data_IF_516195299379
#
_entry.id   IF_516195299379
#
_cell.length_a   1.000
_cell.length_b   1.000
_cell.length_c   1.000
_cell.angle_alpha   90.00
_cell.angle_beta   90.00
_cell.angle_gamma   90.00
#
_symmetry.space_group_name_H-M   'P 1'
#
loop_
_entity.id
_entity.type
_entity.pdbx_description
1 polymer ?
#
# COMPACT_ATOMS: atom_id res chain seq x y z
N UNK A 1 -6.22 2.45 -8.10
CA UNK A 1 -5.06 2.59 -9.12
C UNK A 1 -4.45 3.97 -8.88
N UNK A 2 -3.30 3.19 -8.97
CA UNK A 2 -2.46 4.37 -8.61
C UNK A 2 -1.87 4.94 -9.89
N UNK A 3 -2.75 6.32 -10.22
CA UNK A 3 -1.86 7.33 -11.06
C UNK A 3 -0.30 7.53 -10.50
N UNK A 4 0.32 7.47 -11.50
CA UNK A 4 1.67 8.47 -11.88
C UNK A 4 1.73 9.46 -13.19
N UNK A 5 1.77 11.05 -12.50
CA UNK A 5 1.60 12.29 -13.52
C UNK A 5 3.17 12.09 -14.21
N UNK A 6 3.96 12.24 -15.38
CA UNK A 6 4.97 13.37 -15.78
C UNK A 6 4.80 14.34 -16.28
N UNK A 7 4.96 15.66 -16.07
CA UNK A 7 5.01 16.75 -16.72
C UNK A 7 6.29 17.17 -17.15
N UNK A 8 5.90 17.55 -18.26
CA UNK A 8 6.89 17.99 -19.70
C UNK A 8 6.43 18.86 -20.46
N UNK A 9 7.68 19.68 -20.46
CA UNK A 9 7.38 21.32 -20.95
C UNK A 9 6.67 21.31 -22.74
N UNK A 10 6.73 20.11 -23.34
CA UNK A 10 6.05 20.15 -24.74
C UNK A 10 5.86 18.43 -24.98
N UNK A 11 4.33 18.29 -25.94
CA UNK A 11 4.59 17.25 -26.61
C UNK A 11 5.21 16.35 -27.15
N UNK A 12 6.25 16.98 -28.05
CA UNK A 12 7.39 16.78 -28.35
C UNK A 12 8.03 15.74 -27.00
N UNK A 13 8.51 16.65 -26.08
CA UNK A 13 9.32 15.48 -24.64
C UNK A 13 8.43 14.49 -24.17
N UNK A 14 7.23 14.60 -23.99
CA UNK A 14 6.54 14.01 -23.53
C UNK A 14 6.42 12.51 -24.29
N UNK A 15 6.07 12.36 -25.77
CA UNK A 15 6.23 11.43 -26.39
C UNK A 15 7.77 10.98 -25.89
N UNK A 16 8.85 11.76 -26.55
CA UNK A 16 10.37 11.27 -26.39
C UNK A 16 10.18 10.40 -24.35
N UNK A 17 10.05 11.18 -23.35
CA UNK A 17 9.92 10.34 -22.22
C UNK A 17 9.22 8.70 -22.18
N UNK A 18 7.53 9.11 -22.89
CA UNK A 18 7.18 7.59 -23.07
C UNK A 18 7.90 6.65 -23.63
N UNK A 19 8.14 7.10 -25.02
CA UNK A 19 9.22 6.26 -25.82
C UNK A 19 10.32 5.32 -24.67
N UNK A 20 10.96 6.20 -24.46
CA UNK A 20 12.21 5.77 -23.22
C UNK A 20 11.34 4.89 -22.53
N UNK A 21 10.66 5.31 -21.49
CA UNK A 21 9.96 4.56 -20.47
C UNK A 21 9.53 3.37 -20.42
N UNK A 22 8.92 3.45 -22.22
CA UNK A 22 8.35 2.25 -22.72
C UNK A 22 9.13 0.97 -23.30
N UNK A 23 10.46 1.58 -23.86
CA UNK A 23 11.76 0.76 -24.27
C UNK A 23 12.06 0.08 -22.64
N UNK A 24 12.25 1.20 -21.94
CA UNK A 24 13.40 0.31 -21.09
C UNK A 24 12.21 -0.94 -20.45
N UNK A 25 10.91 -0.65 -19.95
CA UNK A 25 10.09 -1.68 -19.20
C UNK A 25 9.91 -2.56 -20.43
N UNK A 26 9.65 -2.47 -21.67
CA UNK A 26 9.36 -4.04 -22.81
C UNK A 26 11.27 -4.80 -22.60
N UNK A 27 12.17 -3.99 -22.90
CA UNK A 27 13.72 -4.54 -22.66
C UNK A 27 14.24 -5.15 -21.67
N UNK A 28 14.19 -4.23 -20.97
CA UNK A 28 15.01 -4.59 -19.50
C UNK A 28 13.52 -5.49 -18.74
N UNK A 29 12.60 -5.07 -18.59
CA UNK A 29 11.31 -5.69 -17.50
C UNK A 29 10.30 -6.93 -18.02
N UNK A 30 10.94 -6.72 -19.05
CA UNK A 30 9.55 -8.22 -20.32
C UNK A 30 8.46 -7.14 -19.80
N UNK A 31 7.55 -6.04 -19.41
CA UNK A 31 6.37 -5.75 -19.43
C UNK A 31 5.78 -5.41 -19.94
N UNK A 32 4.05 -5.93 -20.51
CA UNK A 32 3.69 -5.31 -21.77
C UNK A 32 2.89 -3.34 -20.99
N UNK A 33 3.47 -2.88 -21.80
CA UNK A 33 2.81 -1.06 -21.60
C UNK A 33 1.38 -1.06 -21.96
N UNK A 34 0.96 -0.50 -21.01
CA UNK A 34 -0.63 0.00 -21.60
C UNK A 34 -0.49 1.20 -21.94
N UNK A 35 -0.77 1.38 -23.20
CA UNK A 35 -0.51 2.46 -23.94
C UNK A 35 -1.63 3.32 -23.87
N UNK A 36 -3.21 3.07 -23.94
CA UNK A 36 -4.03 3.57 -23.38
C UNK A 36 -3.62 4.80 -21.90
N UNK A 37 -3.36 4.36 -21.19
CA UNK A 37 -3.06 5.03 -19.81
C UNK A 37 -2.26 5.73 -19.81
N UNK A 38 -0.74 5.39 -21.09
CA UNK A 38 0.34 5.70 -20.98
C UNK A 38 0.35 7.12 -21.93
N UNK A 39 -1.23 7.91 -22.21
CA UNK A 39 -1.17 8.74 -23.21
C UNK A 39 -0.49 10.39 -23.15
N UNK A 40 0.14 10.64 -23.89
CA UNK A 40 0.77 12.01 -23.41
C UNK A 40 -0.32 13.13 -23.92
N UNK A 41 -0.90 14.04 -23.21
CA UNK A 41 -1.72 15.21 -23.47
C UNK A 41 -1.64 16.56 -22.84
N UNK A 42 -2.62 17.18 -23.29
CA UNK A 42 -2.40 18.59 -22.84
C UNK A 42 -2.96 18.40 -21.42
N UNK A 43 -2.59 18.85 -20.03
CA UNK A 43 -3.48 19.02 -19.20
C UNK A 43 -4.53 20.21 -18.83
N UNK A 44 -5.74 19.62 -18.20
CA UNK A 44 -6.92 20.74 -18.48
C UNK A 44 -6.42 20.83 -16.27
N UNK A 45 -6.60 22.53 -16.41
CA UNK A 45 -6.68 23.11 -14.81
C UNK A 45 -8.06 22.91 -14.08
N UNK A 46 -7.75 22.24 -13.01
CA UNK A 46 -9.26 22.47 -11.79
C UNK A 46 -8.37 22.91 -10.46
N UNK A 47 -9.75 23.81 -10.06
CA UNK A 47 -9.78 24.49 -8.82
C UNK A 47 -10.92 23.79 -8.19
N UNK A 48 -10.44 23.12 -6.69
CA UNK A 48 -11.17 22.56 -6.19
C UNK A 48 -11.21 23.49 -4.54
N UNK A 49 -12.43 23.62 -4.08
CA UNK A 49 -12.47 24.54 -2.85
C UNK A 49 -12.95 23.38 -2.44
N UNK A 50 -11.89 22.95 -0.91
CA UNK A 50 -12.32 22.21 0.20
C UNK A 50 -12.87 22.79 1.06
N UNK A 51 -14.05 22.45 1.26
CA UNK A 51 -14.94 22.60 3.08
C UNK A 51 -15.07 21.54 3.87
N UNK A 52 -15.47 21.90 5.37
CA UNK A 52 -15.50 21.08 6.31
C UNK A 52 -17.40 20.20 6.62
N UNK A 53 -17.66 19.93 7.02
CA UNK A 53 -19.24 19.42 6.97
C UNK A 53 -19.98 21.01 7.57
N UNK A 54 -19.47 21.44 8.01
CA UNK A 54 -20.17 22.99 8.58
C UNK A 54 -20.56 24.25 7.52
N UNK A 55 -19.10 23.34 6.11
CA UNK A 55 -19.50 24.65 5.10
C UNK A 55 -18.04 25.44 5.62
N UNK A 56 -17.07 25.15 6.59
CA UNK A 56 -15.92 26.31 6.35
C UNK A 56 -14.69 25.80 5.62
N UNK A 57 -13.94 26.79 5.06
CA UNK A 57 -13.34 26.47 4.09
C UNK A 57 -11.94 26.17 4.89
N UNK A 58 -11.39 24.93 4.40
CA UNK A 58 -10.00 24.19 4.59
C UNK A 58 -9.29 24.60 3.54
N UNK A 59 -9.17 25.31 2.64
CA UNK A 59 -8.25 24.69 1.77
C UNK A 59 -8.66 25.42 -0.09
N UNK A 60 -7.71 25.47 -1.07
CA UNK A 60 -7.95 25.43 -2.23
C UNK A 60 -6.76 24.51 -3.23
N UNK A 61 -7.15 23.55 -3.83
CA UNK A 61 -6.80 22.61 -4.27
C UNK A 61 -6.14 23.29 -5.84
N UNK A 62 -5.61 23.20 -6.78
CA UNK A 62 -4.85 23.41 -7.96
C UNK A 62 -4.66 22.17 -8.72
N UNK A 63 -5.28 21.15 -9.47
CA UNK A 63 -5.25 20.20 -9.94
C UNK A 63 -4.84 20.23 -11.45
N UNK A 64 -4.03 19.51 -12.04
CA UNK A 64 -3.83 19.36 -13.41
C UNK A 64 -3.96 17.62 -13.62
N UNK A 65 -5.07 17.74 -14.70
CA UNK A 65 -5.77 16.48 -14.57
C UNK A 65 -5.65 16.65 -16.41
N UNK A 66 -5.27 14.98 -16.71
CA UNK A 66 -6.15 14.81 -18.12
C UNK A 66 -6.92 13.92 -18.64
N UNK A 67 -8.06 13.80 -17.63
CA UNK A 67 -9.33 13.43 -17.60
C UNK A 67 -9.91 13.76 -18.77
N UNK A 68 -10.94 13.53 -19.00
CA UNK A 68 -12.01 13.94 -20.23
C UNK A 68 -12.59 14.73 -19.40
N UNK A 69 -13.50 15.73 -20.11
CA UNK A 69 -14.63 16.99 -19.31
C UNK A 69 -15.67 15.54 -19.15
N UNK A 70 -15.93 14.70 -19.49
CA UNK A 70 -16.99 13.86 -19.16
C UNK A 70 -16.90 13.54 -17.63
N UNK A 71 -15.74 13.57 -17.14
CA UNK A 71 -15.44 13.24 -15.40
C UNK A 71 -16.30 14.35 -14.53
N UNK A 72 -16.51 14.46 -13.47
CA UNK A 72 -17.02 15.82 -13.09
C UNK A 72 -15.78 16.23 -12.43
N UNK A 73 -15.37 17.30 -11.94
CA UNK A 73 -14.60 18.36 -11.44
C UNK A 73 -14.72 16.93 -9.82
N UNK A 74 -15.71 17.09 -9.30
CA UNK A 74 -16.06 17.06 -7.77
C UNK A 74 -15.44 15.42 -7.77
N UNK A 75 -15.62 14.48 -8.84
CA UNK A 75 -15.17 13.43 -9.06
C UNK A 75 -13.33 13.24 -9.40
N UNK A 76 -12.72 14.12 -10.20
CA UNK A 76 -11.25 14.14 -10.29
C UNK A 76 -10.62 14.78 -8.45
N UNK A 77 -11.62 15.17 -8.17
CA UNK A 77 -11.16 15.91 -6.67
C UNK A 77 -10.88 14.56 -5.96
N UNK A 78 -11.91 13.29 -5.72
CA UNK A 78 -12.46 12.56 -4.69
C UNK A 78 -11.17 11.66 -5.36
N UNK A 79 -10.84 11.23 -6.74
CA UNK A 79 -9.66 10.50 -6.75
C UNK A 79 -8.32 11.24 -6.36
N UNK A 80 -8.10 12.46 -6.41
CA UNK A 80 -6.90 13.54 -5.74
C UNK A 80 -6.95 12.81 -4.53
N UNK A 81 -8.25 13.38 -3.59
CA UNK A 81 -8.46 12.79 -2.55
C UNK A 81 -8.10 11.43 -1.57
N UNK A 82 -8.23 10.39 -2.57
CA UNK A 82 -8.02 9.24 -2.22
C UNK A 82 -6.35 9.22 -2.70
N UNK A 83 -5.78 9.68 -3.11
CA UNK A 83 -4.25 9.56 -3.11
C UNK A 83 -3.41 9.47 -1.66
N UNK A 84 -4.10 10.21 -1.04
CA UNK A 84 -3.50 10.58 0.44
C UNK A 84 -3.29 9.21 0.88
N UNK A 85 -4.64 7.99 0.86
CA UNK A 85 -4.54 6.89 1.13
C UNK A 85 -3.22 6.28 0.99
N UNK A 86 -2.21 6.50 0.04
CA UNK A 86 -0.90 6.06 -0.06
C UNK A 86 0.11 6.24 0.71
N UNK A 87 -0.44 7.23 1.72
CA UNK A 87 0.61 7.31 2.69
C UNK A 87 0.79 6.66 3.52
N UNK A 88 -0.51 5.59 4.26
CA UNK A 88 -0.80 4.78 4.67
C UNK A 88 -0.10 3.71 4.08
N UNK A 89 0.39 3.32 3.05
CA UNK A 89 1.20 2.09 3.14
C UNK A 89 2.99 2.44 2.74
N UNK A 90 2.94 3.83 2.73
CA UNK A 90 4.38 4.49 3.14
C UNK A 90 4.93 4.29 4.63
N UNK A 91 3.89 4.56 5.63
CA UNK A 91 4.19 4.20 6.85
C UNK A 91 4.35 3.12 7.14
N UNK A 92 3.56 1.86 6.81
CA UNK A 92 3.45 0.84 6.84
C UNK A 92 5.14 0.38 6.43
N UNK A 93 5.44 0.67 5.19
CA UNK A 93 7.07 0.60 4.50
C UNK A 93 8.25 0.95 5.69
N UNK A 94 8.26 1.96 6.21
CA UNK A 94 9.14 2.97 6.92
C UNK A 94 9.34 2.79 8.14
N UNK A 95 7.95 2.80 8.52
CA UNK A 95 8.33 2.83 10.37
C UNK A 95 6.86 1.68 11.50
N UNK A 96 6.40 1.38 10.42
CA UNK A 96 5.18 1.11 11.09
C UNK A 96 4.75 -0.69 11.39
N UNK A 97 6.04 -1.17 10.06
CA UNK A 97 6.01 -2.56 9.85
C UNK A 97 7.49 -3.26 9.36
N UNK A 98 7.57 -2.77 8.26
CA UNK A 98 8.84 -2.86 7.20
C UNK A 98 10.32 -2.46 7.88
N UNK A 99 10.22 -1.48 8.58
CA UNK A 99 11.14 -0.11 8.41
C UNK A 99 12.46 -0.09 7.94
N UNK A 100 11.79 0.04 6.30
CA UNK A 100 12.84 0.33 4.94
C UNK A 100 14.05 0.97 4.60
N UNK A 101 14.17 2.02 5.67
CA UNK A 101 15.26 2.72 6.28
C UNK A 101 16.44 2.19 6.63
N UNK A 102 16.21 1.21 7.66
CA UNK A 102 16.75 0.63 8.71
C UNK A 102 17.72 -0.76 8.03
N UNK A 103 17.24 -0.79 6.57
CA UNK A 103 17.68 -1.77 5.64
C UNK A 103 19.47 -2.15 5.58
N UNK A 104 19.81 -2.41 5.88
CA UNK A 104 21.31 -2.89 5.69
C UNK A 104 21.74 -3.74 4.19
N UNK A 105 20.70 -4.16 3.20
CA UNK A 105 21.19 -4.76 1.93
C UNK A 105 22.16 -3.92 1.10
N UNK A 106 23.08 -4.34 0.49
CA UNK A 106 24.15 -4.19 -0.02
C UNK A 106 24.13 -4.16 -1.62
N UNK A 107 22.94 -4.52 -2.27
CA UNK A 107 22.95 -4.69 -3.50
C UNK A 107 21.32 -4.23 -4.05
N UNK A 108 21.27 -3.58 -5.07
CA UNK A 108 19.96 -3.25 -5.65
C UNK A 108 19.11 -4.58 -5.66
N UNK A 109 19.83 -5.70 -6.09
CA UNK A 109 18.52 -6.67 -6.08
C UNK A 109 18.51 -7.18 -5.10
N UNK A 110 18.58 -7.07 -4.23
CA UNK A 110 19.00 -7.84 -2.74
C UNK A 110 17.66 -7.10 -2.18
N UNK A 111 17.99 -5.44 -2.05
CA UNK A 111 17.07 -4.43 -1.99
C UNK A 111 15.75 -4.69 -2.35
N UNK A 112 15.28 -4.91 -3.71
CA UNK A 112 14.34 -5.48 -4.85
C UNK A 112 13.83 -6.16 -4.24
N UNK A 113 14.55 -7.38 -4.10
CA UNK A 113 13.22 -8.52 -3.47
C UNK A 113 13.03 -8.58 -2.38
N UNK A 114 13.28 -7.79 -1.62
CA UNK A 114 12.87 -7.56 -0.09
C UNK A 114 11.93 -6.26 -0.23
N UNK A 115 12.05 -5.23 -0.98
CA UNK A 115 11.19 -4.74 -0.65
C UNK A 115 9.68 -4.99 -1.55
N UNK A 116 9.87 -6.32 -2.76
CA UNK A 116 8.73 -6.70 -2.93
C UNK A 116 7.77 -6.99 -2.29
N UNK A 117 8.46 -8.22 -1.51
CA UNK A 117 7.72 -8.71 -0.28
C UNK A 117 6.88 -8.20 1.08
N UNK A 118 7.89 -7.09 1.12
CA UNK A 118 7.02 -6.38 1.61
C UNK A 118 6.25 -5.70 1.04
N UNK A 119 6.44 -5.35 0.20
CA UNK A 119 5.10 -4.54 -0.33
C UNK A 119 4.05 -5.45 -0.51
N UNK A 120 4.40 -6.57 -1.21
CA UNK A 120 2.82 -7.33 -1.05
C UNK A 120 2.21 -7.77 0.54
N UNK A 121 3.00 -8.00 1.42
CA UNK A 121 3.06 -8.00 2.85
C UNK A 121 1.56 -6.51 3.28
N UNK A 122 2.18 -5.64 3.07
CA UNK A 122 1.87 -4.42 3.10
C UNK A 122 0.04 -4.15 2.27
N UNK A 123 0.29 -4.87 0.83
CA UNK A 123 -1.24 -5.12 -0.08
C UNK A 123 -2.30 -6.11 0.50
N UNK A 124 -1.68 -7.00 1.41
CA UNK A 124 -2.49 -7.89 1.65
C UNK A 124 -3.41 -7.65 2.93
N UNK A 125 -2.31 -6.79 3.97
CA UNK A 125 -2.74 -6.27 5.17
C UNK A 125 -4.34 -5.00 4.51
N UNK A 126 -3.77 -4.42 3.21
CA UNK A 126 -4.75 -2.75 2.72
C UNK A 126 -6.00 -3.73 2.15
N UNK A 127 -5.99 -4.87 1.64
CA UNK A 127 -6.61 -5.48 1.23
C UNK A 127 -7.65 -6.49 2.15
N UNK A 128 -7.35 -6.75 3.63
CA UNK A 128 -7.86 -7.18 4.54
C UNK A 128 -8.75 -6.08 5.31
N UNK A 129 -7.52 -5.01 5.47
CA UNK A 129 -8.90 -3.75 6.40
C UNK A 129 -9.66 -3.31 5.42
N UNK A 130 -9.78 -3.65 3.94
CA UNK A 130 -10.64 -2.91 3.29
C UNK A 130 -11.84 -3.73 3.08
N UNK A 131 -11.66 -5.46 2.97
CA UNK A 131 -12.64 -6.69 2.70
C UNK A 131 -13.87 -6.38 3.57
N UNK A 132 -15.06 -5.95 3.12
CA UNK A 132 -16.58 -6.26 3.38
C UNK A 132 -16.75 -7.68 4.02
N UNK A 133 -17.62 -8.02 4.67
CA UNK A 133 -18.62 -9.28 5.11
C UNK A 133 -18.32 -9.79 6.80
N UNK A 134 -18.68 -10.73 7.38
CA UNK A 134 -18.37 -11.04 8.38
C UNK A 134 -17.66 -11.70 8.68
N UNK A 135 -17.04 -12.53 8.26
CA UNK A 135 -15.71 -13.81 8.04
C UNK A 135 -14.37 -12.50 8.08
N UNK A 136 -14.40 -11.64 6.69
CA UNK A 136 -13.31 -10.50 7.00
C UNK A 136 -13.29 -9.78 7.75
N UNK A 137 -14.48 -9.51 9.03
CA UNK A 137 -14.59 -8.71 10.48
C UNK A 137 -13.72 -9.49 11.08
N UNK A 138 -14.29 -10.80 11.42
CA UNK A 138 -13.68 -11.90 12.34
C UNK A 138 -12.27 -11.96 12.19
N UNK A 139 -11.89 -11.86 10.90
CA UNK A 139 -10.15 -12.32 10.62
C UNK A 139 -9.40 -11.14 11.05
N UNK A 140 -10.14 -10.06 10.58
CA UNK A 140 -9.11 -8.74 11.55
C UNK A 140 -9.38 -8.33 13.24
N UNK A 141 -10.59 -8.83 13.33
CA UNK A 141 -10.46 -9.03 14.78
C UNK A 141 -9.28 -9.83 15.63
N UNK A 142 -9.35 -11.24 15.02
CA UNK A 142 -8.62 -11.78 15.10
C UNK A 142 -6.99 -11.90 15.15
N UNK A 143 -6.48 -10.84 14.09
CA UNK A 143 -5.62 -10.74 13.56
C UNK A 143 -4.68 -9.33 14.35
N UNK A 144 -5.70 -8.76 14.70
CA UNK A 144 -5.31 -7.31 15.73
C UNK A 144 -5.37 -7.73 17.03
N UNK A 145 -5.97 -9.00 17.17
CA UNK A 145 -5.90 -9.68 18.87
C UNK A 145 -4.32 -10.20 19.06
N UNK A 146 -4.44 -10.94 17.99
CA UNK A 146 -2.77 -11.52 17.86
C UNK A 146 -1.80 -10.59 17.51
N UNK A 147 -1.48 -9.41 17.51
CA UNK A 147 -0.69 -8.26 17.35
C UNK A 147 -0.62 -7.96 18.48
N UNK A 148 -1.12 -8.12 19.74
CA UNK A 148 -1.18 -7.42 20.89
C UNK A 148 -1.17 -5.83 20.90
N UNK A 149 -1.47 -5.02 19.69
CA UNK A 149 -1.58 -3.76 19.89
C UNK A 149 -3.19 -3.23 20.55
N UNK A 150 -3.26 -2.02 21.49
CA UNK A 150 -4.78 -2.14 22.14
C UNK A 150 -5.26 -0.77 20.57
N UNK A 151 -6.22 -1.14 20.50
CA UNK A 151 -7.36 0.20 19.66
C UNK A 151 -8.04 0.83 20.59
N UNK A 152 -8.68 2.02 19.85
CA UNK A 152 -9.97 2.65 20.13
C UNK A 152 -11.10 2.00 19.94
N UNK A 153 -11.78 2.01 20.79
CA UNK A 153 -13.10 1.14 20.30
C UNK A 153 -14.05 1.67 19.67
N UNK A 154 -14.87 0.82 18.54
CA UNK A 154 -15.69 1.31 17.34
C UNK A 154 -15.06 1.81 16.46
N UNK A 155 -13.26 2.17 16.51
CA UNK A 155 -12.53 2.04 15.16
C UNK A 155 -12.02 0.58 14.41
N UNK A 156 -12.28 0.82 13.34
CA UNK A 156 -11.83 -0.34 12.23
C UNK A 156 -10.18 -0.20 12.49
N UNK A 157 -9.88 -1.38 12.33
CA UNK A 157 -8.32 -2.23 12.93
C UNK A 157 -7.31 -1.21 12.34
N UNK A 158 -6.01 -0.64 12.57
CA UNK A 158 -5.33 -0.18 12.08
C UNK A 158 -4.34 -0.64 10.98
N UNK A 159 -3.83 -0.76 10.21
CA UNK A 159 -3.04 -1.35 9.03
C UNK A 159 -1.37 -2.07 9.68
N UNK A 160 -1.31 -0.79 10.35
CA UNK A 160 0.19 -1.68 11.08
C UNK A 160 -0.92 -2.98 12.72
N UNK A 161 -1.42 -2.69 13.13
CA UNK A 161 -1.81 -3.79 14.03
C UNK A 161 -2.47 -5.13 13.14
N UNK A 162 -2.79 -4.61 11.95
CA UNK A 162 -3.42 -5.83 11.36
C UNK A 162 -2.02 -6.57 10.34
N UNK A 163 -0.86 -5.28 10.26
CA UNK A 163 0.13 -6.57 9.77
C UNK A 163 1.64 -7.20 10.69
N UNK A 164 1.40 -6.34 11.98
CA UNK A 164 1.97 -7.38 12.68
C UNK A 164 1.41 -8.73 13.93
N UNK A 165 0.01 -8.81 13.24
CA UNK A 165 -0.31 -9.87 13.79
C UNK A 165 -0.73 -11.07 12.63
N UNK A 166 -0.88 -10.24 11.29
CA UNK A 166 -0.02 -11.15 10.16
C UNK A 166 0.90 -11.88 10.08
N UNK A 167 2.09 -11.50 11.01
CA UNK A 167 3.17 -12.05 10.71
C UNK A 167 3.26 -13.33 11.93
N UNK A 168 2.39 -12.81 13.08
CA UNK A 168 2.23 -14.14 13.66
C UNK A 168 1.71 -15.12 13.14
N UNK A 169 0.26 -14.68 12.83
CA UNK A 169 -0.67 -15.87 11.89
C UNK A 169 0.33 -16.73 11.21
N UNK A 170 1.26 -16.07 10.01
CA UNK A 170 1.79 -17.24 8.86
C UNK A 170 3.20 -17.55 9.83
N UNK A 171 3.62 -17.14 11.05
CA UNK A 171 4.76 -18.37 11.63
C UNK A 171 4.24 -18.76 12.57
N UNK A 172 2.75 -18.72 13.09
CA UNK A 172 2.38 -19.82 13.70
C UNK A 172 1.41 -20.83 12.89
N UNK A 173 1.12 -20.69 11.26
CA UNK A 173 1.07 -21.69 10.39
C UNK A 173 1.99 -22.36 10.13
N UNK A 174 3.41 -21.78 9.86
CA UNK A 174 4.59 -22.65 9.55
C UNK A 174 5.22 -23.06 10.67
N UNK A 175 5.06 -23.09 11.89
CA UNK A 175 4.77 -23.91 13.20
C UNK A 175 4.48 -25.32 13.33
N UNK A 176 3.14 -24.88 12.66
CA UNK A 176 2.30 -25.97 13.01
C UNK A 176 1.82 -27.04 12.04
N UNK A 177 2.50 -26.51 10.86
CA UNK A 177 2.41 -27.44 9.31
C UNK A 177 4.37 -28.44 9.67
N UNK A 178 5.16 -27.71 10.66
CA UNK A 178 6.22 -28.62 10.80
C UNK A 178 6.52 -29.28 12.35
N UNK A 179 5.59 -28.91 13.61
CA UNK A 179 5.69 -30.06 14.25
C UNK A 179 4.20 -29.91 15.26
N UNK A 180 4.10 -31.15 15.88
CA UNK A 180 3.00 -31.69 16.20
C UNK A 180 3.12 -30.73 17.66
N UNK A 181 1.21 -30.31 18.28
CA UNK A 181 1.41 -29.77 19.23
C UNK A 181 1.99 -30.31 20.72
N UNK A 182 2.05 -32.49 20.25
CA UNK A 182 2.71 -32.37 21.62
C UNK A 182 4.52 -32.05 21.88
N UNK A 183 4.97 -32.07 20.30
CA UNK A 183 6.54 -31.55 20.16
C UNK A 183 6.57 -30.63 20.53
N UNK A 184 5.61 -29.17 20.15
CA UNK A 184 5.85 -27.89 20.80
C UNK A 184 5.66 -27.77 22.27
N UNK A 185 4.61 -28.33 22.63
CA UNK A 185 4.63 -28.48 24.46
C UNK A 185 5.78 -28.80 25.12
N UNK A 186 6.55 -29.40 24.41
CA UNK A 186 7.89 -30.73 25.19
C UNK A 186 8.73 -29.64 25.02
N UNK A 187 9.04 -29.03 24.01
CA UNK A 187 10.16 -27.72 23.50
C UNK A 187 9.63 -26.65 24.61
N UNK A 188 8.68 -26.08 25.19
CA UNK A 188 7.99 -24.84 25.95
C UNK A 188 8.82 -25.75 27.45
N UNK A 189 8.30 -26.26 27.88
CA UNK A 189 9.16 -27.21 29.21
C UNK A 189 10.56 -27.01 29.26
N UNK A 190 10.80 -27.94 28.68
CA UNK A 190 12.55 -27.61 28.16
C UNK A 190 12.87 -25.86 27.89
N UNK A 191 12.17 -24.84 27.33
CA UNK A 191 12.42 -24.06 27.58
C UNK A 191 12.27 -23.23 29.18
N UNK A 192 11.52 -24.00 29.75
CA UNK A 192 10.61 -23.05 31.19
C UNK A 192 11.65 -23.22 32.10
N UNK A 193 12.32 -24.39 31.60
CA UNK A 193 13.07 -24.92 32.87
C UNK A 193 14.59 -25.72 32.60
N UNK A 194 15.03 -25.10 31.83
CA UNK A 194 16.97 -25.51 31.08
C UNK A 194 17.05 -26.22 32.38
N UNK A 195 17.85 -26.87 32.02
CA UNK A 195 18.94 -27.90 33.08
C UNK A 195 20.29 -27.22 33.43
#
# INVERSE_FOLDING_TARGET
MSLCYIYVRSERAGKRVKESITHWLEKRLKLKVNERKSAVSPPCELVVRLTDTHGKFIGRWTLLTNVSNEITSAEVARWYYWRWGIESFFKLLKGAGHDVEKWLQRSAGALLRRLLIASMACMLVWRLQRAEGDDNTAARQLICRLSGRQQKRGRKESAPALLAGLSILLNTLTLLADYTPEELAHFAMVVFNPL
#
